data_IF_886901861946
#
_entry.id   IF_886901861946
#
_cell.length_a   1.000
_cell.length_b   1.000
_cell.length_c   1.000
_cell.angle_alpha   90.00
_cell.angle_beta   90.00
_cell.angle_gamma   90.00
#
_symmetry.space_group_name_H-M   'P 1'
#
loop_
_entity.id
_entity.type
_entity.pdbx_description
1 polymer ?
#
# COMPACT_ATOMS: atom_id res chain seq x y z
N UNK A 1 24.23 4.38 -2.37
CA UNK A 1 22.85 4.04 -1.44
C UNK A 1 23.37 5.16 0.22
N UNK A 2 23.47 6.46 0.53
CA UNK A 2 23.49 6.63 1.63
C UNK A 2 22.51 6.28 2.71
N UNK A 3 22.50 5.03 3.50
CA UNK A 3 22.11 4.50 4.38
C UNK A 3 22.30 5.92 5.47
N UNK A 4 21.11 6.36 5.76
CA UNK A 4 20.98 7.43 6.70
C UNK A 4 20.86 6.17 7.53
N UNK A 5 22.06 6.46 8.42
CA UNK A 5 22.40 5.60 9.47
C UNK A 5 22.12 6.22 10.87
N UNK A 6 21.63 7.58 10.34
CA UNK A 6 20.87 8.36 11.82
C UNK A 6 19.77 7.76 12.35
N UNK A 7 19.73 7.08 13.78
CA UNK A 7 18.85 6.21 14.46
C UNK A 7 18.28 7.63 15.32
N UNK A 8 16.89 8.12 14.61
CA UNK A 8 16.52 9.12 15.71
C UNK A 8 15.46 8.40 16.78
N UNK A 9 15.67 8.18 17.83
CA UNK A 9 15.28 7.06 19.12
C UNK A 9 13.87 7.89 18.94
N UNK A 10 12.62 6.88 18.35
CA UNK A 10 11.94 7.30 18.82
C UNK A 10 11.05 6.44 20.05
N UNK A 11 10.32 7.06 21.17
CA UNK A 11 10.08 6.07 22.13
C UNK A 11 8.59 6.43 21.96
N UNK A 12 7.91 4.83 21.58
CA UNK A 12 6.39 4.87 21.38
C UNK A 12 5.89 4.46 22.50
N UNK A 13 6.52 3.60 23.14
CA UNK A 13 5.55 3.29 24.53
C UNK A 13 6.31 3.79 26.19
N UNK A 14 7.09 5.04 26.04
CA UNK A 14 7.19 5.90 26.77
C UNK A 14 6.49 7.20 26.24
N UNK A 15 6.69 8.08 25.67
CA UNK A 15 6.33 9.19 25.07
C UNK A 15 4.57 9.11 24.79
N UNK A 16 4.15 10.21 24.94
CA UNK A 16 2.77 10.65 25.23
C UNK A 16 2.50 10.21 23.98
N UNK A 17 1.55 10.54 23.19
CA UNK A 17 1.00 10.53 21.66
C UNK A 17 0.49 11.96 21.25
N UNK A 18 1.75 12.72 20.52
CA UNK A 18 1.54 14.12 20.41
C UNK A 18 -0.13 14.55 20.11
N UNK A 19 -0.33 15.44 20.61
CA UNK A 19 -1.70 16.48 20.43
C UNK A 19 -2.11 16.66 18.95
N UNK A 20 -2.88 17.29 18.46
CA UNK A 20 -3.52 16.93 17.16
C UNK A 20 -2.57 18.56 16.64
N UNK A 21 -2.68 19.42 17.26
CA UNK A 21 -1.87 20.33 17.02
C UNK A 21 -0.23 20.35 16.98
N UNK A 22 0.40 19.86 17.91
CA UNK A 22 1.85 19.16 17.94
C UNK A 22 2.01 18.03 16.41
N UNK A 23 1.07 17.44 15.85
CA UNK A 23 1.07 16.64 15.06
C UNK A 23 0.60 18.09 13.73
N UNK A 24 0.09 18.82 13.81
CA UNK A 24 -0.31 19.84 12.07
C UNK A 24 1.32 20.79 12.30
N UNK A 25 1.49 21.21 13.37
CA UNK A 25 2.51 21.75 13.73
C UNK A 25 4.22 21.47 13.18
N UNK A 26 4.39 20.23 13.42
CA UNK A 26 5.47 19.15 13.05
C UNK A 26 4.78 19.35 11.07
N UNK A 27 3.74 18.54 10.90
CA UNK A 27 3.72 18.50 9.60
C UNK A 27 4.32 19.82 8.72
N UNK A 28 3.74 21.41 8.93
CA UNK A 28 3.96 22.47 8.54
C UNK A 28 5.44 22.54 8.68
N UNK A 29 6.66 22.04 9.52
CA UNK A 29 7.27 22.31 9.38
C UNK A 29 8.46 21.21 8.94
N UNK A 30 7.57 20.18 8.66
CA UNK A 30 8.17 18.99 7.53
C UNK A 30 7.98 20.14 5.84
N UNK A 31 6.97 19.80 5.68
CA UNK A 31 6.28 20.81 4.55
C UNK A 31 7.47 22.10 4.15
N UNK A 32 7.92 22.96 5.21
CA UNK A 32 8.69 24.12 5.46
C UNK A 32 10.29 23.47 4.67
N UNK A 33 10.80 22.22 4.90
CA UNK A 33 11.90 21.94 4.88
C UNK A 33 11.46 20.84 3.27
N UNK A 34 10.91 20.36 2.76
CA UNK A 34 10.48 20.02 1.29
C UNK A 34 10.19 21.11 0.46
N UNK A 35 11.19 20.38 -0.86
CA UNK A 35 11.54 21.46 -1.74
C UNK A 35 10.15 21.38 -2.73
N UNK A 36 10.43 22.69 -3.00
CA UNK A 36 8.39 22.94 -3.75
C UNK A 36 8.50 22.12 -5.11
N UNK A 37 9.31 21.43 -5.82
CA UNK A 37 9.88 20.15 -7.01
C UNK A 37 9.28 18.75 -6.25
N UNK A 38 9.18 18.65 -5.00
CA UNK A 38 9.35 17.12 -4.51
C UNK A 38 7.94 16.60 -4.67
N UNK A 39 6.59 17.36 -5.21
CA UNK A 39 5.27 17.09 -5.45
C UNK A 39 5.36 16.18 -6.70
N UNK A 40 6.40 16.80 -7.61
CA UNK A 40 6.37 16.67 -8.86
C UNK A 40 7.65 15.66 -9.87
N UNK A 41 9.04 15.60 -8.90
CA UNK A 41 10.09 14.91 -9.45
C UNK A 41 10.18 14.33 -8.19
N UNK A 42 10.39 12.37 -9.15
CA UNK A 42 10.56 11.69 -7.69
C UNK A 42 11.83 11.56 -7.35
N UNK A 43 11.75 10.90 -6.07
CA UNK A 43 13.27 11.19 -5.36
C UNK A 43 14.40 10.32 -6.61
N UNK A 44 15.77 10.83 -6.28
CA UNK A 44 16.85 10.20 -7.13
C UNK A 44 17.04 8.47 -7.03
N UNK A 45 16.65 8.39 -5.49
CA UNK A 45 16.73 6.72 -5.24
C UNK A 45 15.45 5.71 -5.60
N UNK A 46 14.58 6.34 -6.63
CA UNK A 46 13.50 5.56 -6.91
C UNK A 46 14.41 5.29 -8.26
N UNK A 47 14.87 3.87 -8.92
CA UNK A 47 14.64 4.12 -10.23
C UNK A 47 13.98 4.55 -11.30
N UNK A 48 14.54 4.90 -12.53
CA UNK A 48 13.38 5.25 -13.69
C UNK A 48 12.31 3.68 -13.60
N UNK A 49 11.08 3.76 -13.84
CA UNK A 49 9.96 3.09 -14.45
C UNK A 49 10.82 2.60 -15.66
N UNK A 50 10.64 1.05 -15.75
CA UNK A 50 11.05 0.23 -17.03
C UNK A 50 9.96 0.70 -17.94
N UNK A 51 10.69 1.23 -19.48
CA UNK A 51 9.68 0.89 -20.24
C UNK A 51 8.46 -0.22 -20.83
N UNK A 52 7.55 0.05 -21.19
CA UNK A 52 6.74 -0.69 -20.93
C UNK A 52 6.30 -1.40 -22.79
N UNK A 53 6.62 -2.47 -22.85
CA UNK A 53 7.21 -3.13 -24.13
C UNK A 53 5.48 -3.95 -23.72
N UNK A 54 4.86 -3.03 -25.01
CA UNK A 54 3.34 -4.01 -25.54
C UNK A 54 3.62 -4.62 -26.49
N UNK A 55 2.84 -5.88 -26.69
CA UNK A 55 3.22 -6.45 -28.19
C UNK A 55 2.25 -5.49 -28.74
N UNK A 56 2.11 -5.49 -30.34
CA UNK A 56 1.56 -5.52 -31.48
C UNK A 56 -0.40 -4.99 -31.28
N UNK A 57 -0.40 -5.99 -31.09
CA UNK A 57 -2.31 -6.07 -30.87
C UNK A 57 -2.32 -5.55 -29.18
N UNK A 58 -1.56 -5.21 -28.13
CA UNK A 58 -1.96 -4.81 -27.40
C UNK A 58 -1.69 -2.88 -28.04
N UNK A 59 -0.66 -2.96 -27.87
CA UNK A 59 -0.59 -1.37 -28.57
C UNK A 59 -1.55 -0.53 -29.55
N UNK A 60 -2.30 -1.49 -30.13
CA UNK A 60 -3.31 -1.15 -31.06
C UNK A 60 -4.85 -0.69 -30.25
N UNK A 61 -4.72 -1.71 -29.21
CA UNK A 61 -5.99 -1.52 -28.17
C UNK A 61 -5.34 -0.47 -27.04
N UNK A 62 -4.56 -0.42 -26.94
CA UNK A 62 -3.93 1.25 -26.07
C UNK A 62 -4.32 2.55 -26.94
N UNK A 63 -4.03 2.64 -28.26
CA UNK A 63 -4.21 3.68 -29.13
C UNK A 63 -5.62 3.79 -29.70
N UNK A 64 -6.48 2.70 -29.70
CA UNK A 64 -7.84 2.95 -29.65
C UNK A 64 -8.62 3.32 -28.76
N UNK A 65 -8.29 2.86 -27.88
CA UNK A 65 -8.27 3.31 -26.22
C UNK A 65 -8.41 5.15 -25.79
N UNK A 66 -7.09 5.41 -26.30
CA UNK A 66 -6.51 6.87 -26.35
C UNK A 66 -7.30 7.84 -27.26
N UNK A 67 -7.68 7.03 -28.49
CA UNK A 67 -8.73 7.72 -29.74
C UNK A 67 -10.25 7.73 -28.83
N UNK A 68 -10.64 7.18 -27.92
CA UNK A 68 -12.08 7.25 -27.31
C UNK A 68 -12.97 6.24 -28.15
N UNK A 69 -12.38 5.13 -29.60
CA UNK A 69 -13.67 4.62 -30.18
C UNK A 69 -13.89 3.56 -29.29
N UNK A 70 -14.69 3.01 -29.52
CA UNK A 70 -15.32 1.83 -29.11
C UNK A 70 -14.68 0.51 -29.45
N UNK A 71 -15.09 -0.66 -28.54
CA UNK A 71 -14.70 -1.93 -29.07
C UNK A 71 -15.30 -2.20 -30.18
N UNK A 72 -15.19 -2.39 -31.69
CA UNK A 72 -16.11 -2.78 -32.87
C UNK A 72 -16.00 -4.36 -32.66
N UNK A 73 -16.78 -5.31 -33.03
CA UNK A 73 -16.20 -6.79 -33.28
C UNK A 73 -16.00 -7.56 -31.74
N UNK A 74 -17.21 -7.38 -30.50
CA UNK A 74 -16.82 -8.47 -29.99
C UNK A 74 -16.78 -9.58 -30.58
N UNK A 75 -17.02 -10.77 -29.41
CA UNK A 75 -17.46 -12.46 -29.89
C UNK A 75 -18.87 -12.30 -30.90
N UNK A 76 -18.82 -12.76 -32.03
CA UNK A 76 -20.07 -13.23 -32.59
C UNK A 76 -20.28 -14.27 -32.28
N UNK A 77 -22.07 -14.16 -31.79
CA UNK A 77 -22.62 -15.11 -31.12
C UNK A 77 -23.69 -15.83 -32.00
N UNK A 78 -23.83 -15.41 -33.14
CA UNK A 78 -24.75 -15.61 -34.22
C UNK A 78 -23.97 -17.13 -35.07
N UNK A 79 -22.88 -16.84 -34.18
CA UNK A 79 -22.22 -18.43 -34.87
C UNK A 79 -22.38 -19.85 -33.94
N UNK A 80 -22.90 -19.40 -32.91
CA UNK A 80 -23.34 -20.82 -31.85
C UNK A 80 -24.86 -20.64 -31.89
N UNK A 81 -25.77 -19.90 -33.34
CA UNK A 81 -27.28 -19.79 -33.11
C UNK A 81 -27.63 -21.15 -34.46
N UNK A 82 -28.45 -21.38 -34.23
CA UNK A 82 -29.01 -22.72 -35.08
C UNK A 82 -29.43 -22.15 -36.31
N UNK A 83 -28.62 -22.25 -37.23
CA UNK A 83 -28.90 -22.47 -38.80
C UNK A 83 -30.31 -22.58 -39.00
N UNK A 84 -30.38 -21.36 -39.69
CA UNK A 84 -32.05 -21.61 -40.36
C UNK A 84 -31.92 -21.97 -41.44
N UNK A 85 -33.02 -22.77 -42.34
CA UNK A 85 -32.97 -23.03 -44.12
C UNK A 85 -32.89 -20.98 -44.48
N UNK A 86 -32.47 -21.55 -45.94
CA UNK A 86 -32.41 -20.22 -46.56
C UNK A 86 -34.42 -19.96 -47.05
N UNK A 87 -34.96 -18.87 -46.61
CA UNK A 87 -36.36 -18.85 -47.74
C UNK A 87 -36.29 -19.05 -48.61
N UNK A 88 -37.11 -19.31 -49.68
CA UNK A 88 -37.79 -18.79 -50.72
C UNK A 88 -38.64 -17.68 -50.51
N UNK A 89 -38.38 -16.83 -51.63
CA UNK A 89 -39.82 -15.59 -52.10
C UNK A 89 -40.23 -16.16 -52.32
N UNK A 90 -40.57 -17.07 -53.39
CA UNK A 90 -41.62 -17.99 -54.21
C UNK A 90 -41.54 -18.86 -54.73
N UNK A 91 -42.30 -20.31 -54.77
CA UNK A 91 -41.82 -21.19 -55.24
C UNK A 91 -41.46 -21.73 -56.56
N UNK A 92 -41.36 -20.47 -57.36
CA UNK A 92 -41.06 -20.60 -59.02
C UNK A 92 -39.67 -20.18 -58.84
N UNK A 93 -39.18 -19.78 -57.83
CA UNK A 93 -37.57 -19.10 -57.71
C UNK A 93 -36.72 -20.18 -57.67
N UNK A 94 -35.48 -19.67 -58.72
CA UNK A 94 -34.26 -21.01 -58.53
C UNK A 94 -33.39 -20.56 -56.77
N UNK A 95 -33.41 -21.65 -56.32
CA UNK A 95 -32.65 -21.89 -55.13
C UNK A 95 -31.25 -20.73 -54.87
N UNK A 96 -31.17 -19.88 -54.23
CA UNK A 96 -29.35 -19.67 -53.93
C UNK A 96 -28.55 -20.05 -53.83
N UNK A 97 -27.94 -21.21 -54.47
CA UNK A 97 -27.29 -21.66 -54.28
C UNK A 97 -25.67 -21.46 -53.28
N UNK A 98 -25.40 -20.54 -53.13
CA UNK A 98 -24.24 -19.61 -52.29
C UNK A 98 -24.84 -19.31 -50.68
N UNK A 99 -26.25 -18.98 -50.98
CA UNK A 99 -26.88 -18.92 -49.56
C UNK A 99 -26.98 -20.57 -49.16
N UNK A 100 -27.53 -21.05 -49.68
CA UNK A 100 -27.47 -22.95 -49.01
C UNK A 100 -26.28 -23.38 -48.96
N UNK A 101 -25.67 -23.26 -49.55
CA UNK A 101 -24.02 -23.33 -49.21
C UNK A 101 -22.82 -22.92 -48.19
N UNK A 102 -23.64 -21.89 -47.41
CA UNK A 102 -23.16 -21.30 -46.89
C UNK A 102 -23.94 -21.59 -45.23
N UNK A 103 -25.46 -21.85 -45.27
CA UNK A 103 -25.41 -22.56 -44.74
C UNK A 103 -25.58 -24.33 -43.73
N UNK A 104 -25.11 -24.71 -45.15
CA UNK A 104 -24.87 -26.19 -44.90
C UNK A 104 -23.44 -25.76 -44.06
N UNK A 105 -22.61 -25.35 -44.47
CA UNK A 105 -21.23 -24.99 -43.74
C UNK A 105 -21.08 -24.74 -42.38
N UNK A 106 -22.79 -23.83 -42.03
CA UNK A 106 -22.84 -23.40 -40.79
C UNK A 106 -23.20 -24.44 -40.31
N UNK A 107 -24.12 -25.42 -40.23
CA UNK A 107 -24.62 -26.99 -40.37
C UNK A 107 -23.78 -27.64 -39.85
N UNK A 108 -22.40 -27.73 -40.21
CA UNK A 108 -21.28 -28.60 -40.43
C UNK A 108 -20.72 -27.86 -39.18
N UNK A 109 -20.20 -27.00 -38.71
CA UNK A 109 -19.44 -26.51 -38.01
C UNK A 109 -20.48 -26.87 -36.56
N UNK A 110 -21.57 -26.16 -36.61
CA UNK A 110 -22.53 -26.33 -34.74
C UNK A 110 -22.71 -28.04 -34.85
N UNK A 111 -22.71 -28.56 -35.96
CA UNK A 111 -22.55 -30.08 -35.44
C UNK A 111 -21.52 -30.63 -35.25
N UNK A 112 -20.33 -30.18 -35.53
CA UNK A 112 -19.13 -30.84 -35.12
C UNK A 112 -18.69 -30.41 -33.74
N UNK A 113 -19.06 -29.14 -32.86
CA UNK A 113 -19.11 -28.29 -32.28
C UNK A 113 -20.22 -28.88 -30.85
N UNK A 114 -21.35 -29.36 -31.07
CA UNK A 114 -22.41 -30.09 -30.41
C UNK A 114 -21.54 -31.45 -30.34
N UNK A 115 -21.11 -32.55 -31.04
CA UNK A 115 -20.29 -33.74 -30.90
C UNK A 115 -19.09 -33.26 -29.65
N UNK A 116 -18.39 -32.46 -30.16
CA UNK A 116 -17.25 -32.40 -29.16
C UNK A 116 -17.92 -31.54 -27.76
N UNK A 117 -18.72 -31.06 -27.55
CA UNK A 117 -19.73 -30.65 -26.44
C UNK A 117 -20.28 -31.82 -25.94
N UNK A 118 -20.53 -32.55 -26.29
CA UNK A 118 -21.29 -34.06 -25.83
C UNK A 118 -20.29 -34.52 -25.40
N UNK A 119 -19.28 -34.96 -25.88
CA UNK A 119 -17.75 -35.64 -25.58
C UNK A 119 -17.40 -34.97 -24.38
N UNK A 120 -17.17 -33.80 -24.21
CA UNK A 120 -16.59 -32.70 -23.14
C UNK A 120 -17.54 -33.21 -21.73
N UNK A 121 -18.64 -33.32 -22.10
CA UNK A 121 -19.81 -33.78 -21.00
C UNK A 121 -19.82 -34.45 -20.76
N UNK A 122 -19.51 -35.78 -21.55
CA UNK A 122 -19.27 -36.86 -20.86
C UNK A 122 -17.88 -37.41 -20.04
N UNK A 123 -17.14 -36.55 -20.55
CA UNK A 123 -15.60 -36.46 -19.94
C UNK A 123 -15.71 -35.49 -18.09
N UNK A 124 -16.77 -34.86 -18.32
CA UNK A 124 -17.00 -34.05 -16.83
C UNK A 124 -17.60 -34.54 -16.22
N UNK A 125 -19.23 -35.90 -16.53
CA UNK A 125 -19.79 -36.48 -15.98
C UNK A 125 -18.59 -37.65 -15.46
N UNK A 126 -18.05 -38.13 -15.90
CA UNK A 126 -16.97 -39.16 -15.55
C UNK A 126 -16.13 -38.91 -14.83
N UNK A 127 -15.15 -37.72 -14.68
CA UNK A 127 -14.16 -37.07 -13.82
C UNK A 127 -13.78 -35.64 -13.16
N UNK A 128 -15.09 -35.17 -13.34
CA UNK A 128 -15.52 -33.77 -13.09
C UNK A 128 -15.57 -33.68 -11.32
N UNK A 129 -16.08 -34.64 -10.95
CA UNK A 129 -16.35 -34.50 -9.10
C UNK A 129 -14.66 -35.12 -8.71
N UNK A 130 -14.00 -35.84 -9.35
CA UNK A 130 -12.69 -36.19 -8.63
C UNK A 130 -12.35 -35.21 -8.85
N UNK A 131 -11.78 -34.55 -10.30
CA UNK A 131 -11.17 -33.07 -10.45
C UNK A 131 -11.26 -32.33 -9.72
N UNK A 132 -12.94 -31.52 -9.31
CA UNK A 132 -13.43 -30.76 -8.40
C UNK A 132 -12.95 -31.11 -6.66
N UNK A 133 -12.57 -32.36 -6.29
CA UNK A 133 -12.81 -32.60 -5.23
C UNK A 133 -11.02 -32.30 -5.04
N UNK A 134 -9.93 -32.84 -6.01
CA UNK A 134 -8.53 -32.76 -5.97
C UNK A 134 -8.02 -31.18 -6.06
N UNK A 135 -9.06 -30.27 -6.69
CA UNK A 135 -9.15 -28.88 -7.04
C UNK A 135 -9.14 -28.37 -5.24
N UNK A 136 -10.36 -28.96 -4.64
CA UNK A 136 -10.88 -28.23 -3.49
C UNK A 136 -9.55 -28.72 -2.52
N UNK A 137 -8.96 -29.73 -2.18
CA UNK A 137 -7.53 -30.19 -1.62
C UNK A 137 -6.88 -29.41 -1.29
N UNK A 138 -6.11 -29.02 -2.75
CA UNK A 138 -5.26 -28.42 -2.98
C UNK A 138 -5.43 -26.47 -2.47
N UNK A 139 -6.53 -26.39 -2.78
CA UNK A 139 -6.99 -24.99 -2.11
C UNK A 139 -6.65 -24.79 -0.90
N UNK A 140 -7.41 -25.72 -0.29
CA UNK A 140 -7.46 -26.08 1.31
C UNK A 140 -5.62 -25.94 1.88
N UNK A 141 -4.97 -26.82 1.03
CA UNK A 141 -3.41 -26.87 1.51
C UNK A 141 -2.66 -25.41 1.10
N UNK A 142 -2.85 -24.65 0.39
CA UNK A 142 -2.49 -23.34 0.26
C UNK A 142 -3.34 -22.37 0.99
N UNK A 143 -4.17 -22.45 1.72
CA UNK A 143 -5.07 -22.09 2.71
C UNK A 143 -4.20 -22.00 3.96
N UNK A 144 -3.80 -23.08 4.22
CA UNK A 144 -2.96 -23.82 5.18
C UNK A 144 -1.95 -23.15 5.13
N UNK A 145 -1.38 -23.00 4.29
CA UNK A 145 0.29 -22.50 4.30
C UNK A 145 0.08 -20.64 4.69
N UNK A 146 -1.24 -20.78 3.63
CA UNK A 146 -0.78 -18.51 3.91
C UNK A 146 -1.70 -18.58 5.17
N UNK A 147 -2.67 -19.14 5.80
CA UNK A 147 -3.00 -19.13 7.45
C UNK A 147 -1.10 -19.33 7.82
N UNK A 148 -0.66 -20.09 7.94
CA UNK A 148 0.42 -20.58 8.68
C UNK A 148 1.58 -19.12 8.46
N UNK A 149 2.04 -18.61 7.57
CA UNK A 149 2.71 -17.39 7.10
C UNK A 149 2.45 -16.39 7.76
N UNK A 150 0.55 -15.70 7.92
CA UNK A 150 0.44 -14.96 8.59
C UNK A 150 -0.01 -15.32 10.10
N UNK A 151 0.29 -15.86 10.76
CA UNK A 151 0.61 -16.72 12.17
C UNK A 151 2.13 -16.63 12.07
N UNK A 152 3.19 -17.11 11.48
CA UNK A 152 4.40 -17.32 11.91
C UNK A 152 5.03 -15.38 11.57
N UNK A 153 4.14 -14.33 10.88
CA UNK A 153 4.43 -13.37 10.51
C UNK A 153 4.14 -12.06 11.79
N UNK A 154 3.08 -12.40 12.15
CA UNK A 154 2.49 -12.03 13.34
C UNK A 154 3.11 -12.25 14.64
N UNK A 155 3.48 -13.40 14.64
CA UNK A 155 4.21 -13.35 15.99
C UNK A 155 5.79 -13.22 15.81
N UNK A 156 6.01 -12.97 14.77
CA UNK A 156 7.50 -12.35 14.30
C UNK A 156 7.20 -10.80 14.70
N UNK A 157 6.25 -10.06 14.22
CA UNK A 157 5.95 -8.85 14.56
C UNK A 157 5.94 -8.58 16.13
N UNK A 158 4.86 -9.55 16.60
CA UNK A 158 4.72 -9.05 18.18
C UNK A 158 6.01 -9.25 19.04
N UNK A 159 6.72 -10.62 18.82
CA UNK A 159 7.99 -10.31 19.49
C UNK A 159 9.00 -9.15 18.94
N UNK A 160 8.79 -8.28 17.89
CA UNK A 160 9.57 -7.08 17.45
C UNK A 160 9.03 -6.13 18.84
N UNK A 161 7.67 -5.97 18.79
CA UNK A 161 7.11 -5.39 19.38
C UNK A 161 7.33 -5.40 20.66
N UNK A 162 7.65 -6.58 20.96
CA UNK A 162 7.63 -6.72 22.99
C UNK A 162 9.36 -6.23 23.52
N UNK A 163 10.34 -6.49 22.45
CA UNK A 163 11.58 -6.51 22.55
C UNK A 163 11.67 -4.82 22.66
N UNK A 164 10.94 -4.51 21.62
CA UNK A 164 11.34 -2.42 21.44
C UNK A 164 10.76 -2.27 23.17
N UNK A 165 9.45 -2.66 23.38
CA UNK A 165 9.03 -2.54 24.52
C UNK A 165 9.89 -2.90 25.62
N UNK A 166 10.19 -3.56 26.14
CA UNK A 166 11.71 -4.07 27.20
C UNK A 166 12.22 -3.02 27.36
N UNK A 167 13.06 -2.54 26.10
CA UNK A 167 14.03 -2.01 25.76
C UNK A 167 14.24 -0.64 25.93
N UNK A 168 12.58 -0.08 25.99
CA UNK A 168 12.20 1.36 26.43
C UNK A 168 12.16 1.68 27.38
N UNK A 169 11.41 0.39 28.43
CA UNK A 169 11.09 0.42 29.72
C UNK A 169 12.16 0.34 30.54
N UNK A 170 13.23 -0.43 30.20
CA UNK A 170 14.67 -0.53 30.88
C UNK A 170 15.53 0.62 30.66
N UNK A 171 15.21 1.49 29.74
CA UNK A 171 15.95 2.87 30.36
C UNK A 171 14.88 3.88 30.40
N UNK A 172 13.90 3.72 30.64
CA UNK A 172 12.81 4.83 31.57
C UNK A 172 13.78 5.59 32.74
N UNK A 173 13.64 4.24 33.72
CA UNK A 173 14.61 4.83 34.81
C UNK A 173 15.28 5.83 35.00
N UNK A 174 16.10 5.53 33.92
CA UNK A 174 17.59 6.20 33.57
C UNK A 174 16.92 7.81 33.09
N UNK A 175 16.36 7.69 32.12
CA UNK A 175 15.92 8.96 31.85
C UNK A 175 15.06 9.94 33.19
N UNK A 176 14.59 9.33 33.49
CA UNK A 176 13.81 10.21 35.03
C UNK A 176 14.94 10.54 35.50
N UNK A 177 15.57 9.50 36.01
CA UNK A 177 16.63 10.08 36.93
C UNK A 177 17.57 10.79 36.36
N UNK A 178 18.01 10.95 35.01
CA UNK A 178 18.53 12.56 34.38
C UNK A 178 17.56 13.70 34.69
N UNK A 179 16.79 13.46 34.13
CA UNK A 179 15.84 14.77 33.97
C UNK A 179 16.38 15.06 35.20
N UNK A 180 15.55 14.36 36.08
CA UNK A 180 15.43 14.74 37.83
C UNK A 180 16.60 16.00 38.03
N UNK A 181 17.91 14.62 37.88
CA UNK A 181 19.31 15.36 38.45
C UNK A 181 19.68 16.94 37.49
N UNK A 182 19.25 16.78 36.58
CA UNK A 182 19.14 18.03 35.19
C UNK A 182 18.36 19.13 36.13
N UNK A 183 17.31 19.48 36.40
CA UNK A 183 16.34 20.05 36.90
C UNK A 183 17.30 20.58 38.32
N UNK A 184 17.14 19.39 39.26
CA UNK A 184 18.02 20.27 40.51
C UNK A 184 19.77 20.71 40.15
N UNK A 185 20.32 19.66 39.06
CA UNK A 185 21.51 21.20 39.40
C UNK A 185 21.16 22.54 38.47
N UNK A 186 20.36 22.76 37.69
CA UNK A 186 19.83 23.93 36.95
C UNK A 186 19.68 24.59 38.45
N UNK A 187 18.31 24.21 38.80
CA UNK A 187 17.83 25.02 40.12
C UNK A 187 18.92 25.50 41.30
N UNK A 188 19.75 24.56 41.40
CA UNK A 188 20.78 24.62 41.98
C UNK A 188 22.00 25.74 42.13
N UNK A 189 22.42 26.13 40.62
CA UNK A 189 22.90 27.17 40.35
C UNK A 189 22.29 28.12 40.15
N UNK A 190 21.05 28.66 40.10
CA UNK A 190 20.02 29.13 39.94
C UNK A 190 19.74 30.17 41.65
N UNK A 191 19.83 29.44 42.41
CA UNK A 191 19.55 29.41 43.74
C UNK A 191 20.95 29.96 44.23
N UNK A 192 21.88 29.80 44.08
CA UNK A 192 22.91 30.25 44.14
C UNK A 192 23.33 31.85 43.69
N UNK A 193 23.08 31.67 42.15
CA UNK A 193 22.85 33.29 41.87
C UNK A 193 22.10 34.01 42.48
N UNK A 194 21.02 33.50 42.51
CA UNK A 194 20.09 34.75 43.69
C UNK A 194 20.59 34.70 44.72
N UNK A 195 21.11 33.71 45.54
CA UNK A 195 21.83 34.11 46.95
C UNK A 195 22.94 34.98 46.86
N UNK A 196 24.04 34.98 46.19
CA UNK A 196 25.33 35.95 45.41
C UNK A 196 24.75 37.24 45.34
N UNK A 197 23.37 37.41 44.18
CA UNK A 197 22.99 38.70 43.77
C UNK A 197 22.74 39.75 45.26
N UNK A 198 21.42 38.47 45.87
CA UNK A 198 21.02 39.34 47.04
C UNK A 198 22.18 39.87 48.11
N UNK A 199 23.28 39.10 48.12
CA UNK A 199 24.40 39.33 49.32
C UNK A 199 25.10 40.50 48.60
N UNK A 200 25.05 41.18 47.40
CA UNK A 200 25.75 42.37 46.58
C UNK A 200 24.58 42.87 47.18
N UNK A 201 23.58 43.00 46.87
CA UNK A 201 22.67 43.80 47.08
C UNK A 201 23.05 44.63 48.46
N UNK A 202 22.58 43.80 49.07
CA UNK A 202 23.20 43.55 51.19
C UNK A 202 24.37 44.99 51.15
N UNK A 203 25.15 43.99 50.48
CA UNK A 203 26.43 44.89 50.70
C UNK A 203 26.88 46.66 50.58
N UNK A 204 26.12 46.81 49.04
CA UNK A 204 25.45 47.72 48.40
C UNK A 204 24.75 48.63 49.46
N UNK A 205 24.08 48.01 50.03
CA UNK A 205 23.15 48.91 50.68
C UNK A 205 23.89 49.35 52.24
N UNK A 206 24.87 48.20 52.78
CA UNK A 206 25.87 48.41 54.26
C UNK A 206 26.35 49.89 53.86
N UNK A 207 27.07 49.53 52.60
CA UNK A 207 28.07 50.64 52.42
C UNK A 207 27.65 51.90 52.12
N UNK A 208 26.05 52.46 51.58
CA UNK A 208 25.32 53.66 51.43
C UNK A 208 24.89 54.24 52.59
N UNK A 209 24.59 53.07 53.92
CA UNK A 209 23.95 53.56 55.08
C UNK A 209 26.20 54.06 55.77
N UNK A 210 26.72 53.38 55.59
CA UNK A 210 28.09 53.39 56.71
C UNK A 210 28.83 55.01 55.96
N UNK A 211 28.24 55.41 54.93
CA UNK A 211 28.62 56.50 54.07
C UNK A 211 27.63 57.77 54.35
N UNK A 212 26.23 57.39 55.40
CA UNK A 212 25.77 58.32 55.64
C UNK A 212 25.40 58.47 56.99
N UNK A 213 26.47 57.59 57.91
CA UNK A 213 26.68 58.21 59.32
C UNK A 213 27.92 59.29 59.55
N UNK A 214 27.40 60.50 59.64
CA UNK A 214 28.21 61.92 60.15
C UNK A 214 29.24 60.94 61.24
N UNK A 215 30.52 61.16 61.12
CA UNK A 215 31.89 61.22 62.04
C UNK A 215 31.29 61.97 63.42
#
# INVERSE_FOLDING_TARGET
MSLINESHDSLPYLDAAPSASARQQAQQLINSELAPEHATTLHPSIPAAPEAQFSPLIQQELSRKEAGVPLTGGIDLTRYEAPEPPTRANDNEAPNLDEWRQALQKAYVSSSHLTKRHENLSLLEEGGRNAWLIGNSQLEDILRGIEKELADTKEASEEVNKQRKIAQEASHGEMVSLEETWKRGVGAVLDVELASEGLRQQILDHRRQAAQQPR
#
